data_IF_172766703769
#
_entry.id   IF_172766703769
#
_cell.length_a   1.000
_cell.length_b   1.000
_cell.length_c   1.000
_cell.angle_alpha   90.00
_cell.angle_beta   90.00
_cell.angle_gamma   90.00
#
_symmetry.space_group_name_H-M   'P 1'
#
loop_
_entity.id
_entity.type
_entity.pdbx_description
1 polymer ?
#
# COMPACT_ATOMS: atom_id res chain seq x y z
N UNK A 1 27.14 -66.68 10.27
CA UNK A 1 26.98 -67.68 9.68
C UNK A 1 25.66 -67.09 8.57
N UNK A 2 26.12 -67.69 7.75
CA UNK A 2 25.32 -67.67 6.22
C UNK A 2 23.98 -67.38 6.04
N UNK A 3 24.04 -66.71 4.98
CA UNK A 3 22.92 -67.18 4.10
C UNK A 3 22.11 -66.07 2.87
N UNK A 4 22.99 -65.98 1.95
CA UNK A 4 22.65 -66.11 0.40
C UNK A 4 21.44 -65.63 0.06
N UNK A 5 21.00 -65.01 -1.32
CA UNK A 5 21.84 -64.47 -2.46
C UNK A 5 20.62 -64.02 -3.17
N UNK A 6 21.28 -63.41 -4.20
CA UNK A 6 20.04 -62.55 -5.29
C UNK A 6 21.35 -61.52 -6.60
N UNK A 7 22.22 -62.59 -6.93
CA UNK A 7 23.42 -61.38 -8.26
C UNK A 7 22.08 -61.59 -9.33
N UNK A 8 22.49 -60.02 -9.87
CA UNK A 8 21.99 -60.42 -11.53
C UNK A 8 22.74 -58.85 -12.12
N UNK A 9 24.10 -59.32 -12.29
CA UNK A 9 25.13 -58.74 -13.16
C UNK A 9 24.85 -59.12 -14.11
N UNK A 10 24.79 -58.51 -15.14
CA UNK A 10 24.11 -59.03 -16.90
C UNK A 10 25.22 -57.69 -17.75
N UNK A 11 26.80 -57.34 -17.97
CA UNK A 11 26.92 -57.20 -19.33
C UNK A 11 26.89 -57.96 -20.45
N UNK A 12 26.55 -57.70 -21.84
CA UNK A 12 26.94 -58.37 -22.43
C UNK A 12 28.42 -57.34 -23.93
N UNK A 13 29.17 -58.13 -24.13
CA UNK A 13 29.99 -57.94 -25.14
C UNK A 13 30.50 -59.04 -26.11
N UNK A 14 30.14 -59.06 -27.13
CA UNK A 14 30.76 -59.86 -27.83
C UNK A 14 29.85 -61.10 -28.78
N UNK A 15 29.68 -61.05 -30.12
CA UNK A 15 29.56 -61.87 -30.88
C UNK A 15 30.09 -61.09 -32.37
N UNK A 16 30.59 -61.23 -33.18
CA UNK A 16 31.05 -61.08 -34.53
C UNK A 16 30.24 -61.81 -35.05
N UNK A 17 30.25 -61.24 -36.22
CA UNK A 17 29.33 -61.12 -37.28
C UNK A 17 30.28 -62.23 -38.23
N UNK A 18 30.03 -63.72 -39.19
CA UNK A 18 30.58 -64.27 -39.97
C UNK A 18 29.37 -65.32 -40.82
N UNK A 19 29.52 -63.87 -41.93
CA UNK A 19 29.18 -64.69 -43.47
C UNK A 19 28.03 -66.17 -43.34
N UNK A 20 27.17 -65.61 -44.04
CA UNK A 20 26.61 -66.48 -45.44
C UNK A 20 25.32 -66.55 -45.91
N UNK A 21 24.20 -65.22 -46.71
CA UNK A 21 24.09 -65.94 -48.53
C UNK A 21 22.55 -66.73 -47.93
N UNK A 22 21.62 -66.98 -48.55
CA UNK A 22 21.17 -66.74 -50.25
C UNK A 22 19.63 -66.56 -49.79
N UNK A 23 18.80 -65.96 -50.36
CA UNK A 23 17.90 -65.71 -51.78
C UNK A 23 16.29 -66.12 -51.28
N UNK A 24 15.57 -65.73 -51.79
CA UNK A 24 14.29 -65.80 -52.42
C UNK A 24 13.29 -65.35 -51.80
N UNK A 25 12.72 -64.53 -52.49
CA UNK A 25 10.58 -63.98 -52.54
C UNK A 25 9.89 -63.94 -50.94
N UNK A 26 9.90 -62.39 -51.12
CA UNK A 26 8.22 -61.98 -50.50
C UNK A 26 8.36 -60.72 -50.56
N UNK A 27 8.10 -60.28 -51.82
CA UNK A 27 8.74 -58.89 -52.57
C UNK A 27 7.32 -57.72 -52.08
N UNK A 28 6.06 -58.11 -51.83
CA UNK A 28 4.84 -57.28 -51.96
C UNK A 28 4.41 -57.41 -50.29
N UNK A 29 4.33 -58.69 -49.77
CA UNK A 29 4.01 -58.21 -48.51
C UNK A 29 4.67 -57.73 -47.26
N UNK A 30 6.49 -57.55 -47.40
CA UNK A 30 7.11 -56.98 -46.71
C UNK A 30 7.46 -55.76 -47.16
N UNK A 31 6.59 -54.90 -48.03
CA UNK A 31 6.76 -53.60 -48.49
C UNK A 31 6.02 -52.80 -47.56
N UNK A 32 4.59 -53.74 -47.60
CA UNK A 32 3.26 -53.27 -46.52
C UNK A 32 4.25 -53.15 -45.38
N UNK A 33 4.22 -53.96 -45.03
CA UNK A 33 4.75 -53.92 -43.34
C UNK A 33 5.85 -53.62 -42.88
N UNK A 34 6.81 -52.84 -44.00
CA UNK A 34 8.40 -52.18 -43.54
C UNK A 34 7.53 -50.77 -43.74
N UNK A 35 6.48 -50.68 -44.31
CA UNK A 35 5.99 -49.19 -44.89
C UNK A 35 5.36 -49.20 -43.80
N UNK A 36 4.71 -49.28 -43.01
CA UNK A 36 3.81 -49.61 -42.05
C UNK A 36 4.85 -49.36 -40.48
N UNK A 37 5.47 -50.25 -40.42
CA UNK A 37 6.42 -50.10 -39.47
C UNK A 37 7.71 -49.17 -39.37
N UNK A 38 7.47 -48.83 -40.69
CA UNK A 38 8.63 -47.53 -40.75
C UNK A 38 7.97 -46.37 -40.85
N UNK A 39 6.52 -46.15 -40.41
CA UNK A 39 5.72 -45.04 -39.89
C UNK A 39 5.39 -44.95 -38.39
N UNK A 40 5.12 -46.23 -38.12
CA UNK A 40 4.82 -46.50 -36.57
C UNK A 40 6.39 -46.39 -36.32
N UNK A 41 7.16 -46.56 -36.41
CA UNK A 41 8.72 -46.28 -35.81
C UNK A 41 9.18 -45.04 -35.85
N UNK A 42 8.48 -44.39 -36.91
CA UNK A 42 8.91 -42.95 -37.04
C UNK A 42 7.75 -42.01 -36.25
N UNK A 43 6.64 -42.18 -36.31
CA UNK A 43 5.75 -42.04 -35.01
C UNK A 43 5.85 -41.54 -33.36
N UNK A 44 6.52 -42.83 -33.25
CA UNK A 44 7.16 -43.48 -31.81
C UNK A 44 8.42 -42.69 -31.81
N UNK A 45 9.30 -42.25 -32.34
CA UNK A 45 10.45 -41.49 -32.37
C UNK A 45 10.11 -40.30 -32.06
N UNK A 46 8.80 -39.96 -33.17
CA UNK A 46 8.20 -38.34 -33.21
C UNK A 46 7.73 -38.21 -31.47
N UNK A 47 7.28 -39.42 -31.26
CA UNK A 47 6.39 -38.86 -30.10
C UNK A 47 7.92 -38.86 -28.69
N UNK A 48 8.37 -39.72 -28.83
CA UNK A 48 9.79 -40.05 -28.05
C UNK A 48 11.00 -38.36 -27.91
N UNK A 49 10.37 -38.08 -29.00
CA UNK A 49 11.56 -36.53 -29.27
C UNK A 49 10.57 -35.45 -28.78
N UNK A 50 9.30 -35.64 -28.69
CA UNK A 50 8.17 -34.13 -28.16
C UNK A 50 8.52 -34.41 -26.66
N UNK A 51 8.57 -35.70 -25.94
CA UNK A 51 8.39 -36.16 -24.78
C UNK A 51 10.22 -35.49 -24.14
N UNK A 52 11.32 -35.64 -24.88
CA UNK A 52 12.54 -35.28 -24.44
C UNK A 52 12.51 -33.67 -24.54
N UNK A 53 12.12 -33.06 -25.78
CA UNK A 53 11.70 -31.57 -25.87
C UNK A 53 10.91 -31.08 -24.33
N UNK A 54 9.72 -31.90 -24.17
CA UNK A 54 8.82 -31.16 -22.90
C UNK A 54 10.09 -31.23 -21.57
N UNK A 55 10.68 -32.25 -21.47
CA UNK A 55 11.32 -32.81 -20.81
C UNK A 55 12.54 -31.39 -20.53
N UNK A 56 13.36 -31.50 -21.33
CA UNK A 56 14.01 -30.40 -21.68
C UNK A 56 13.33 -28.81 -21.20
N UNK A 57 12.33 -28.56 -21.94
CA UNK A 57 11.83 -27.61 -21.36
C UNK A 57 11.11 -27.24 -20.42
N UNK A 58 11.01 -28.68 -19.59
CA UNK A 58 10.97 -28.33 -18.27
C UNK A 58 12.19 -28.34 -17.24
N UNK A 59 13.41 -29.03 -17.66
CA UNK A 59 14.86 -28.51 -17.23
C UNK A 59 14.98 -26.95 -17.11
N UNK A 60 15.25 -26.57 -18.49
CA UNK A 60 15.13 -25.19 -18.49
C UNK A 60 14.74 -24.49 -17.84
N UNK A 61 12.85 -24.64 -18.00
CA UNK A 61 12.05 -23.60 -16.85
C UNK A 61 12.24 -23.44 -15.53
N UNK A 62 13.00 -24.62 -14.79
CA UNK A 62 13.14 -25.02 -13.80
C UNK A 62 14.86 -24.48 -13.34
N UNK A 63 15.70 -24.10 -14.24
CA UNK A 63 17.01 -23.75 -13.99
C UNK A 63 16.97 -22.35 -14.23
N UNK A 64 15.88 -21.74 -14.98
CA UNK A 64 15.69 -20.30 -15.02
C UNK A 64 15.41 -20.08 -13.69
N UNK A 65 14.55 -19.92 -12.82
CA UNK A 65 13.87 -20.15 -11.91
C UNK A 65 14.79 -20.39 -10.92
N UNK A 66 15.63 -20.88 -10.48
CA UNK A 66 17.11 -21.97 -9.93
C UNK A 66 18.15 -20.84 -10.10
N UNK A 67 18.11 -19.99 -10.91
CA UNK A 67 19.77 -19.90 -11.34
C UNK A 67 19.86 -18.48 -12.29
N UNK A 68 18.83 -18.56 -12.99
CA UNK A 68 18.73 -17.36 -14.01
C UNK A 68 17.46 -16.21 -13.48
N UNK A 69 17.28 -16.36 -13.07
CA UNK A 69 16.18 -15.02 -11.43
C UNK A 69 17.18 -15.57 -10.57
N UNK A 70 17.73 -14.70 -10.43
CA UNK A 70 18.65 -14.32 -8.84
C UNK A 70 17.19 -13.88 -7.60
N UNK A 71 17.18 -15.28 -7.06
CA UNK A 71 16.52 -14.37 -5.77
C UNK A 71 16.58 -12.90 -5.33
N UNK A 72 15.45 -12.02 -5.72
CA UNK A 72 15.93 -10.92 -5.13
C UNK A 72 16.67 -10.73 -3.96
N UNK A 73 17.95 -10.12 -4.53
CA UNK A 73 18.77 -9.67 -3.59
C UNK A 73 18.27 -9.37 -2.02
N UNK A 74 18.36 -9.58 -0.92
CA UNK A 74 17.06 -9.36 0.56
C UNK A 74 18.29 -8.28 1.31
N UNK A 75 17.93 -7.10 1.19
CA UNK A 75 18.55 -5.91 2.05
C UNK A 75 19.22 -6.81 3.52
N UNK A 76 20.73 -6.46 3.31
CA UNK A 76 21.52 -7.36 4.53
C UNK A 76 20.97 -6.37 5.40
N UNK A 77 20.22 -7.07 6.60
CA UNK A 77 19.57 -6.46 7.56
C UNK A 77 19.88 -7.18 8.91
N UNK A 78 20.36 -5.88 9.78
CA UNK A 78 20.58 -6.58 10.73
C UNK A 78 19.42 -7.06 12.11
N UNK A 79 19.65 -8.29 12.56
CA UNK A 79 18.34 -8.50 13.58
C UNK A 79 17.87 -8.06 14.28
N UNK A 80 18.37 -6.57 14.85
CA UNK A 80 17.99 -5.97 15.88
C UNK A 80 18.90 -4.40 15.86
N UNK A 81 18.90 -3.53 15.56
CA UNK A 81 19.08 -2.22 15.75
C UNK A 81 18.44 -1.32 16.80
N UNK A 82 19.28 -0.07 17.24
CA UNK A 82 18.89 0.87 18.16
C UNK A 82 19.47 1.84 18.08
N UNK A 83 18.86 3.15 18.18
CA UNK A 83 18.66 4.53 17.74
C UNK A 83 18.89 5.10 19.01
N UNK A 84 19.39 5.90 19.80
CA UNK A 84 19.36 6.85 20.49
C UNK A 84 18.97 8.39 19.93
N UNK A 85 18.44 9.17 20.49
CA UNK A 85 18.15 10.56 20.54
C UNK A 85 18.03 11.72 22.17
N UNK A 86 19.40 12.13 21.76
CA UNK A 86 19.41 12.79 23.25
C UNK A 86 18.56 14.20 23.12
N UNK A 87 18.11 14.13 24.72
CA UNK A 87 17.41 15.75 24.46
C UNK A 87 16.58 15.95 23.85
N UNK A 88 15.49 14.83 23.66
CA UNK A 88 14.67 14.91 22.78
C UNK A 88 13.50 14.33 23.85
N UNK A 89 11.98 14.97 22.96
CA UNK A 89 10.64 14.19 23.53
C UNK A 89 9.84 13.44 22.48
N UNK A 90 9.74 12.24 22.87
CA UNK A 90 9.32 11.28 21.31
C UNK A 90 7.54 11.81 21.56
N UNK A 91 7.23 11.90 20.35
CA UNK A 91 5.38 11.88 20.27
C UNK A 91 4.88 10.73 19.88
N UNK A 92 3.80 10.71 20.57
CA UNK A 92 3.04 9.18 19.81
C UNK A 92 2.88 9.14 18.60
N UNK A 93 3.55 9.61 17.90
CA UNK A 93 3.12 8.98 16.40
C UNK A 93 3.91 8.02 15.75
N UNK A 94 3.85 7.05 14.89
CA UNK A 94 4.58 6.10 14.56
C UNK A 94 3.66 5.65 13.39
N UNK A 95 4.77 5.33 11.96
CA UNK A 95 4.12 4.70 10.79
C UNK A 95 5.26 4.08 10.52
N UNK A 96 4.64 3.01 9.69
CA UNK A 96 5.77 1.74 9.33
C UNK A 96 5.65 2.12 7.80
N UNK A 97 6.24 2.32 6.93
CA UNK A 97 6.51 2.82 5.28
C UNK A 97 7.75 2.41 4.36
N UNK A 98 7.94 1.86 3.39
CA UNK A 98 9.01 1.70 3.00
C UNK A 98 9.80 3.18 2.07
N UNK A 99 10.35 3.77 2.65
CA UNK A 99 10.78 5.05 2.32
C UNK A 99 11.87 5.11 2.04
N UNK A 100 12.96 4.12 1.23
CA UNK A 100 13.78 3.82 0.45
C UNK A 100 13.87 2.91 -0.57
N UNK A 101 12.52 1.97 -0.65
CA UNK A 101 12.00 1.01 -1.57
C UNK A 101 12.82 0.22 -1.71
N UNK A 102 13.40 -0.14 -0.87
CA UNK A 102 14.34 -1.26 -0.55
C UNK A 102 13.91 -2.40 -0.35
N UNK A 103 12.49 -2.30 -0.29
CA UNK A 103 11.17 -3.70 -0.02
C UNK A 103 10.99 -3.96 1.41
N UNK A 104 11.92 -3.35 2.25
CA UNK A 104 11.88 -3.60 3.89
C UNK A 104 11.08 -2.52 4.24
N UNK A 105 10.33 -2.71 5.40
CA UNK A 105 9.53 -1.34 5.91
C UNK A 105 10.53 -0.45 6.66
N UNK A 106 10.91 0.53 6.86
CA UNK A 106 11.06 1.63 7.84
C UNK A 106 10.21 2.30 8.90
N UNK A 107 11.08 2.86 9.98
CA UNK A 107 9.98 3.64 11.10
C UNK A 107 10.07 5.04 10.80
N UNK A 108 8.75 5.30 10.94
CA UNK A 108 8.80 7.35 10.39
C UNK A 108 8.37 7.48 11.29
N UNK A 109 8.75 8.49 12.80
CA UNK A 109 8.34 8.58 13.87
C UNK A 109 8.81 10.52 14.13
N UNK A 110 8.07 10.83 15.17
CA UNK A 110 7.87 12.44 15.83
C UNK A 110 8.50 12.63 16.79
N UNK A 111 9.18 13.39 17.14
CA UNK A 111 9.88 14.00 18.17
C UNK A 111 10.12 15.51 18.27
N UNK A 112 10.11 16.35 19.74
CA UNK A 112 11.01 17.73 19.68
C UNK A 112 11.84 17.82 20.56
N UNK A 113 12.76 18.61 19.61
CA UNK A 113 14.23 18.69 19.90
C UNK A 113 14.45 20.28 19.76
N UNK A 114 15.81 20.54 20.03
CA UNK A 114 16.10 21.38 19.53
C UNK A 114 16.96 21.53 18.92
N UNK A 115 17.92 20.89 18.36
CA UNK A 115 18.26 20.30 17.33
C UNK A 115 18.11 18.85 16.65
N UNK A 116 18.45 19.01 15.28
CA UNK A 116 18.39 17.46 14.61
C UNK A 116 19.35 16.64 14.94
N UNK A 117 19.11 15.18 15.15
CA UNK A 117 20.21 13.96 15.05
C UNK A 117 21.84 14.96 14.87
N UNK A 118 22.80 14.71 15.21
CA UNK A 118 24.36 14.57 14.68
C UNK A 118 24.50 14.23 12.72
N UNK A 119 23.35 13.20 12.37
CA UNK A 119 23.43 13.19 10.83
C UNK A 119 22.64 14.02 10.06
N UNK A 120 22.14 14.54 10.72
CA UNK A 120 21.28 15.96 9.68
C UNK A 120 21.65 17.70 9.85
N UNK A 121 21.83 18.47 9.49
CA UNK A 121 22.25 19.58 9.70
C UNK A 121 21.10 20.70 9.77
N UNK A 122 19.73 19.73 10.41
CA UNK A 122 18.75 20.67 10.26
C UNK A 122 18.06 21.45 11.52
N UNK A 123 17.78 22.94 11.48
CA UNK A 123 17.32 23.56 12.43
C UNK A 123 16.13 23.50 12.67
N UNK A 124 15.39 24.11 13.63
CA UNK A 124 13.99 24.79 13.87
C UNK A 124 14.67 26.17 13.23
N UNK A 125 15.25 26.93 13.45
CA UNK A 125 15.50 28.37 12.98
C UNK A 125 15.76 28.32 11.39
N UNK A 126 16.61 27.46 10.76
CA UNK A 126 16.25 27.29 9.67
C UNK A 126 14.90 26.96 8.69
N UNK A 127 14.07 26.95 9.34
CA UNK A 127 12.63 26.77 8.64
C UNK A 127 11.89 28.10 8.94
N UNK A 128 12.43 28.84 10.33
CA UNK A 128 11.76 29.73 10.78
C UNK A 128 10.51 29.32 11.76
N UNK A 129 11.17 28.35 12.66
CA UNK A 129 10.37 28.07 14.00
C UNK A 129 10.86 28.09 15.06
N UNK A 130 10.13 28.20 16.63
CA UNK A 130 10.92 28.46 17.83
C UNK A 130 11.63 27.35 17.72
N UNK A 131 12.94 27.28 18.64
CA UNK A 131 13.38 26.11 19.10
C UNK A 131 13.24 25.99 20.79
N UNK A 132 12.65 24.89 21.16
CA UNK A 132 12.64 23.76 20.68
C UNK A 132 11.37 22.95 19.91
N UNK A 133 11.61 22.98 18.37
CA UNK A 133 10.40 22.57 17.66
C UNK A 133 10.10 21.03 17.33
N UNK A 134 9.30 20.49 16.91
CA UNK A 134 8.77 19.24 16.01
C UNK A 134 9.64 18.71 15.22
N UNK A 135 10.25 17.87 14.82
CA UNK A 135 10.65 17.18 13.87
C UNK A 135 10.35 15.84 13.74
N UNK A 136 10.14 15.36 12.16
CA UNK A 136 9.99 13.67 11.53
C UNK A 136 10.88 13.64 11.85
N UNK A 137 11.13 12.14 11.90
CA UNK A 137 12.27 11.18 10.74
C UNK A 137 11.80 10.50 10.81
N UNK A 138 12.63 9.71 9.32
CA UNK A 138 12.36 8.40 8.75
C UNK A 138 14.01 7.47 8.79
N UNK A 139 13.59 6.23 9.67
CA UNK A 139 15.02 5.34 9.78
C UNK A 139 14.86 3.84 9.22
N UNK A 140 16.37 3.43 8.45
CA UNK A 140 15.97 2.42 8.08
C UNK A 140 15.29 1.29 8.78
N UNK A 141 14.67 0.02 8.05
CA UNK A 141 14.25 -0.53 9.09
C UNK A 141 15.08 -2.27 9.07
N UNK A 142 16.30 -1.96 8.13
CA UNK A 142 17.42 -2.81 7.98
C UNK A 142 18.39 -2.63 9.16
N UNK A 143 18.68 -1.30 9.79
CA UNK A 143 19.98 -0.76 10.20
C UNK A 143 19.58 0.38 11.22
N UNK A 144 18.62 0.30 11.48
CA UNK A 144 18.46 1.59 12.38
C UNK A 144 18.79 3.42 11.53
N UNK A 145 19.41 3.20 10.20
CA UNK A 145 19.79 4.53 9.86
C UNK A 145 19.18 5.33 9.90
N UNK A 146 19.10 6.70 10.10
CA UNK A 146 18.36 8.04 9.80
C UNK A 146 18.09 8.00 8.20
N UNK A 147 17.41 8.00 7.04
CA UNK A 147 17.03 8.22 6.07
C UNK A 147 16.97 9.85 5.78
N UNK A 148 16.37 10.07 6.87
CA UNK A 148 15.75 11.54 6.83
C UNK A 148 15.37 12.44 8.15
N UNK A 149 15.64 13.56 9.23
CA UNK A 149 15.13 14.08 9.81
C UNK A 149 14.90 15.40 9.74
N UNK A 150 13.77 16.24 9.41
CA UNK A 150 13.04 17.60 9.23
C UNK A 150 12.22 18.18 10.73
N UNK A 151 12.31 19.41 10.65
CA UNK A 151 11.54 20.32 11.47
C UNK A 151 10.18 20.54 10.76
N UNK A 152 9.17 20.19 11.49
CA UNK A 152 7.74 20.35 10.44
C UNK A 152 6.61 21.39 11.31
N UNK A 153 7.11 21.70 12.51
CA UNK A 153 6.05 22.37 13.39
C UNK A 153 6.50 22.46 14.62
N UNK A 154 5.91 23.95 15.25
CA UNK A 154 6.93 24.10 16.71
C UNK A 154 5.83 23.10 17.70
N UNK A 155 4.68 22.86 17.68
CA UNK A 155 4.19 21.04 18.13
C UNK A 155 3.40 20.38 17.09
N UNK A 156 3.40 18.99 16.91
CA UNK A 156 2.58 18.26 16.19
C UNK A 156 1.52 17.61 17.12
N UNK A 157 0.22 17.72 16.63
CA UNK A 157 -1.33 17.00 16.90
C UNK A 157 -1.26 16.15 17.01
N UNK A 158 -0.89 16.23 15.40
CA UNK A 158 -1.72 14.66 14.56
C UNK A 158 -0.72 14.93 13.10
N UNK A 159 -0.63 13.08 13.27
CA UNK A 159 0.47 12.75 11.92
C UNK A 159 -0.38 11.46 11.36
N UNK A 160 -0.04 11.40 10.07
CA UNK A 160 -0.14 10.35 9.47
C UNK A 160 0.46 10.31 7.87
N UNK A 161 0.82 9.14 8.07
CA UNK A 161 2.17 9.01 6.49
C UNK A 161 1.15 7.51 5.62
N UNK A 162 1.62 7.83 4.78
CA UNK A 162 1.17 6.76 3.68
C UNK A 162 0.19 7.07 2.79
N UNK A 163 0.10 8.49 2.88
CA UNK A 163 -0.66 8.74 1.92
C UNK A 163 -0.52 9.22 0.68
N UNK A 164 -0.76 8.07 -0.51
CA UNK A 164 -0.88 8.43 -2.35
C UNK A 164 -0.86 10.04 -2.45
N UNK A 165 0.37 10.42 -3.44
CA UNK A 165 0.20 11.73 -4.28
C UNK A 165 -0.21 12.80 -3.41
N UNK A 166 0.10 12.80 -2.35
CA UNK A 166 -0.11 13.58 -1.53
C UNK A 166 1.39 14.72 -1.93
N UNK A 167 0.60 16.27 -2.25
CA UNK A 167 1.48 17.34 -2.50
C UNK A 167 1.44 17.02 -4.37
N UNK A 168 0.98 16.01 -5.16
CA UNK A 168 1.00 15.49 -6.21
C UNK A 168 2.18 14.84 -6.58
N UNK A 169 3.05 14.22 -5.74
CA UNK A 169 3.80 13.19 -6.18
C UNK A 169 3.60 11.91 -5.86
N UNK A 170 4.14 11.04 -6.96
CA UNK A 170 4.06 9.92 -7.15
C UNK A 170 4.78 9.10 -6.07
N UNK A 171 5.73 9.42 -4.78
CA UNK A 171 5.70 8.81 -3.38
C UNK A 171 4.88 9.06 -2.53
N UNK A 172 4.01 8.27 -1.38
CA UNK A 172 3.02 8.59 -1.00
C UNK A 172 3.95 9.50 -0.11
N UNK A 173 3.10 10.51 0.93
CA UNK A 173 3.26 11.43 1.98
C UNK A 173 2.87 11.12 3.36
N UNK A 174 3.15 11.87 4.31
CA UNK A 174 2.93 12.49 5.46
C UNK A 174 2.29 13.37 5.94
N UNK A 175 1.08 13.66 6.35
CA UNK A 175 0.35 14.75 6.34
C UNK A 175 0.61 15.30 8.22
N UNK A 176 1.28 16.27 8.38
CA UNK A 176 1.68 16.81 9.79
C UNK A 176 0.28 18.03 10.09
N UNK A 177 0.11 17.75 10.92
CA UNK A 177 -1.04 19.13 11.69
C UNK A 177 -0.15 19.34 13.08
N UNK A 178 0.13 20.64 13.20
CA UNK A 178 0.90 21.32 14.22
C UNK A 178 0.45 22.71 14.55
N UNK A 179 1.14 23.13 15.39
CA UNK A 179 1.21 24.24 15.72
C UNK A 179 1.92 25.41 15.32
N UNK A 180 2.24 26.71 15.13
CA UNK A 180 0.72 27.16 15.04
C UNK A 180 -0.20 26.46 14.26
N UNK A 181 -1.86 26.47 13.93
CA UNK A 181 -2.65 25.52 13.51
C UNK A 181 -2.01 25.68 11.89
N UNK A 182 -1.50 24.23 11.55
CA UNK A 182 -1.34 24.22 10.00
C UNK A 182 -1.35 23.00 9.64
N UNK A 183 -1.76 22.82 8.50
CA UNK A 183 -1.70 21.51 7.57
C UNK A 183 -0.18 21.55 6.96
N UNK A 184 0.93 20.38 6.79
CA UNK A 184 1.84 20.53 6.29
C UNK A 184 1.89 19.25 5.73
N UNK A 185 2.23 18.90 4.20
CA UNK A 185 2.27 17.49 3.77
C UNK A 185 4.36 17.51 3.34
N UNK A 186 4.69 16.55 3.96
CA UNK A 186 5.67 16.00 3.83
C UNK A 186 5.65 15.13 3.58
N UNK A 187 7.15 15.15 1.90
CA UNK A 187 7.44 13.72 1.33
C UNK A 187 8.04 12.85 1.76
N UNK A 188 7.53 11.71 1.59
CA UNK A 188 7.97 10.32 2.44
C UNK A 188 9.09 9.98 2.58
N UNK A 189 9.74 9.59 1.16
CA UNK A 189 10.83 9.71 0.37
C UNK A 189 12.29 10.77 1.03
N UNK A 190 11.78 11.81 0.87
CA UNK A 190 13.01 12.70 0.57
C UNK A 190 12.82 13.82 2.19
N UNK A 191 11.62 13.81 2.94
CA UNK A 191 11.52 14.15 4.09
C UNK A 191 11.26 15.79 3.92
N UNK A 192 11.26 16.56 2.70
CA UNK A 192 10.95 17.45 2.02
C UNK A 192 9.21 18.07 2.01
N UNK A 193 9.01 18.79 2.57
CA UNK A 193 8.04 20.17 2.92
C UNK A 193 7.13 20.36 1.17
N UNK A 194 6.39 19.49 0.80
CA UNK A 194 5.62 19.93 -0.47
C UNK A 194 4.67 21.15 -0.40
N UNK A 195 3.88 21.40 1.11
CA UNK A 195 3.35 22.43 0.92
C UNK A 195 3.05 22.56 2.58
N UNK A 196 3.06 23.57 2.47
CA UNK A 196 2.34 24.30 4.27
C UNK A 196 1.01 24.74 4.27
N UNK A 197 0.11 25.34 4.53
CA UNK A 197 -1.21 25.48 4.50
C UNK A 197 -1.48 25.82 6.09
N UNK A 198 -1.88 27.63 6.49
CA UNK A 198 -2.57 27.72 7.97
C UNK A 198 -4.21 27.40 7.80
N UNK A 199 -4.40 27.01 8.73
CA UNK A 199 -5.96 26.37 8.43
C UNK A 199 -6.38 27.01 9.85
N UNK A 200 -7.80 27.52 10.29
CA UNK A 200 -8.40 27.69 11.03
C UNK A 200 -8.90 26.70 11.87
N UNK A 201 -9.48 25.85 12.82
CA UNK A 201 -9.71 25.25 13.24
C UNK A 201 -10.92 25.49 14.47
N UNK A 202 -10.25 27.01 14.97
CA UNK A 202 -10.62 27.15 16.24
C UNK A 202 -9.69 27.08 17.12
N UNK A 203 -10.19 27.67 18.73
CA UNK A 203 -9.46 27.06 19.21
C UNK A 203 -10.53 25.88 20.62
N UNK A 204 -9.37 25.19 21.01
CA UNK A 204 -9.60 23.89 21.96
C UNK A 204 -10.41 23.02 21.13
N UNK A 205 -10.17 22.38 19.47
CA UNK A 205 -10.17 21.47 19.11
C UNK A 205 -9.50 19.66 18.92
N UNK A 206 -10.19 18.52 18.69
CA UNK A 206 -9.57 17.58 19.08
C UNK A 206 -10.03 17.25 17.49
N UNK A 207 -9.09 16.48 16.61
CA UNK A 207 -9.25 15.88 15.15
C UNK A 207 -9.64 14.90 15.67
N UNK A 208 -10.81 14.27 14.72
CA UNK A 208 -10.99 13.12 14.77
C UNK A 208 -10.63 11.88 13.43
N UNK A 209 -9.59 10.87 14.38
CA UNK A 209 -9.04 10.62 13.88
C UNK A 209 -9.79 8.93 12.81
N UNK A 210 -8.98 8.07 12.13
CA UNK A 210 -8.27 8.57 10.89
C UNK A 210 -8.66 10.09 9.83
N UNK A 211 -7.66 10.45 8.99
CA UNK A 211 -8.09 11.85 8.50
C UNK A 211 -8.76 10.79 6.91
N UNK A 212 -9.34 11.40 6.27
CA UNK A 212 -10.18 10.59 5.17
C UNK A 212 -9.83 11.11 3.60
N UNK A 213 -8.95 10.80 3.03
CA UNK A 213 -8.42 10.67 1.59
C UNK A 213 -9.90 10.92 0.70
N UNK A 214 -9.98 11.86 0.13
CA UNK A 214 -11.65 11.28 -0.93
C UNK A 214 -11.24 11.62 -2.31
N UNK A 215 -11.88 11.08 -3.30
CA UNK A 215 -12.00 11.11 -4.71
C UNK A 215 -11.33 13.12 -4.85
N UNK A 216 -11.02 13.36 -5.93
CA UNK A 216 -10.44 14.47 -6.35
C UNK A 216 -11.93 15.00 -6.69
N UNK A 217 -11.78 16.61 -6.26
CA UNK A 217 -13.33 17.42 -6.12
C UNK A 217 -13.09 18.35 -6.40
N UNK A 218 -11.90 19.13 -6.58
CA UNK A 218 -11.51 20.41 -7.39
C UNK A 218 -11.27 20.27 -8.73
N UNK A 219 -10.78 18.62 -9.36
CA UNK A 219 -10.45 18.37 -10.59
C UNK A 219 -8.74 19.04 -10.73
N UNK A 220 -7.82 18.78 -10.07
CA UNK A 220 -6.82 19.05 -9.67
C UNK A 220 -5.36 17.98 -10.28
N UNK A 221 -6.71 16.70 -10.25
CA UNK A 221 -5.77 15.28 -10.86
C UNK A 221 -5.14 14.63 -9.47
N UNK A 222 -5.34 15.34 -8.18
CA UNK A 222 -5.06 14.71 -6.96
C UNK A 222 -6.45 14.25 -6.07
N UNK A 223 -6.08 13.37 -5.37
CA UNK A 223 -7.31 13.15 -4.24
C UNK A 223 -6.72 13.88 -3.24
N UNK A 224 -8.85 14.46 -2.55
CA UNK A 224 -8.67 15.58 -1.45
C UNK A 224 -8.35 14.96 -0.32
N UNK A 225 -8.55 15.84 0.76
CA UNK A 225 -8.55 15.59 1.96
C UNK A 225 -9.55 15.64 2.61
N UNK A 226 -10.49 15.02 3.46
CA UNK A 226 -11.43 15.24 4.60
C UNK A 226 -11.27 15.30 5.79
N UNK A 227 -11.23 16.39 6.69
CA UNK A 227 -10.95 16.42 8.01
C UNK A 227 -12.08 16.82 9.08
N UNK A 228 -12.07 16.15 10.44
CA UNK A 228 -13.06 16.09 10.74
C UNK A 228 -12.85 16.66 12.47
N UNK A 229 -13.44 18.30 12.87
CA UNK A 229 -13.31 18.32 14.09
C UNK A 229 -14.06 18.85 14.92
N UNK A 230 -13.54 18.19 16.06
CA UNK A 230 -14.71 18.35 17.45
C UNK A 230 -14.36 19.48 18.33
N UNK A 231 -15.36 20.70 17.82
CA UNK A 231 -15.33 21.83 18.95
C UNK A 231 -16.09 22.03 19.61
N UNK A 232 -16.44 21.22 21.05
CA UNK A 232 -17.63 21.46 22.03
C UNK A 232 -18.69 20.28 21.65
N UNK A 233 -19.52 20.57 21.12
CA UNK A 233 -20.87 19.96 20.61
C UNK A 233 -21.15 19.73 19.74
N UNK A 234 -20.10 20.01 18.81
CA UNK A 234 -20.27 19.64 17.39
C UNK A 234 -19.31 19.61 16.55
N UNK A 235 -19.21 19.14 15.62
CA UNK A 235 -18.01 18.57 14.84
C UNK A 235 -18.37 19.53 13.34
N UNK A 236 -16.89 19.98 13.03
CA UNK A 236 -16.46 20.68 11.71
C UNK A 236 -15.97 20.22 10.79
N UNK A 237 -16.38 20.09 9.56
CA UNK A 237 -16.06 19.51 8.21
C UNK A 237 -14.95 20.28 7.61
N UNK A 238 -13.91 19.99 7.30
CA UNK A 238 -13.14 20.73 5.81
C UNK A 238 -12.79 19.99 4.96
N UNK A 239 -12.62 20.34 3.89
CA UNK A 239 -12.54 19.53 2.62
C UNK A 239 -11.11 20.63 2.32
N UNK A 240 -9.55 19.73 2.35
CA UNK A 240 -8.70 20.24 1.85
C UNK A 240 -7.83 19.43 0.47
N UNK A 241 -7.15 20.43 -0.25
CA UNK A 241 -6.86 20.25 -1.35
C UNK A 241 -5.70 18.96 -1.16
N UNK A 242 -5.78 18.01 -1.42
CA UNK A 242 -4.42 16.92 -1.47
C UNK A 242 -3.04 17.87 -2.32
N UNK A 243 -3.27 18.21 -3.17
CA UNK A 243 -2.21 18.84 -3.84
C UNK A 243 -1.34 20.21 -3.36
N UNK A 244 -2.15 20.67 -2.81
CA UNK A 244 -1.98 22.39 -2.52
C UNK A 244 -2.32 22.50 -0.77
N UNK A 245 -2.96 21.80 -0.01
CA UNK A 245 -3.23 21.89 1.02
C UNK A 245 -4.67 22.80 1.37
N UNK A 246 -4.85 23.87 0.18
CA UNK A 246 -5.97 24.69 0.21
C UNK A 246 -7.28 24.77 0.88
N UNK A 247 -8.14 25.01 1.38
CA UNK A 247 -9.12 24.94 1.69
C UNK A 247 -10.03 24.91 0.46
N UNK A 248 -10.80 23.75 0.27
CA UNK A 248 -11.97 23.93 -0.86
C UNK A 248 -13.00 23.99 -0.45
N UNK A 249 -14.28 25.04 -1.00
CA UNK A 249 -15.36 25.70 -0.05
C UNK A 249 -15.10 26.39 1.34
N UNK A 250 -16.01 26.31 2.01
CA UNK A 250 -16.29 26.65 3.77
C UNK A 250 -16.53 25.72 4.65
N UNK A 251 -16.17 25.61 5.60
CA UNK A 251 -15.87 25.04 6.50
C UNK A 251 -16.88 24.39 6.75
N UNK A 252 -17.94 23.21 6.78
CA UNK A 252 -19.27 22.79 7.48
C UNK A 252 -19.77 22.36 8.76
N UNK A 253 -20.27 22.11 9.27
CA UNK A 253 -20.98 21.94 10.73
C UNK A 253 -22.09 20.96 10.70
N UNK A 254 -21.72 19.76 11.49
CA UNK A 254 -22.55 18.84 11.76
C UNK A 254 -23.27 18.47 12.89
N UNK A 255 -24.71 18.27 13.34
CA UNK A 255 -25.52 18.48 14.29
C UNK A 255 -25.04 16.89 14.97
N UNK A 256 -23.64 16.76 15.31
CA UNK A 256 -23.04 14.82 15.88
C UNK A 256 -22.56 15.44 17.35
N UNK A 257 -22.87 15.07 18.02
CA UNK A 257 -22.52 15.13 19.87
C UNK A 257 -20.57 14.66 19.28
N UNK A 258 -19.96 15.76 20.20
CA UNK A 258 -18.82 16.33 20.15
C UNK A 258 -17.98 15.05 20.58
N UNK A 259 -18.31 14.09 21.15
CA UNK A 259 -17.67 12.73 21.84
C UNK A 259 -17.68 11.45 20.46
N UNK A 260 -18.41 12.06 19.01
CA UNK A 260 -18.25 10.97 18.17
C UNK A 260 -17.00 10.16 17.59
N UNK A 261 -17.42 9.38 17.29
CA UNK A 261 -15.93 8.91 16.56
C UNK A 261 -16.65 8.66 15.14
N UNK A 262 -15.95 8.38 14.45
CA UNK A 262 -16.72 8.04 12.81
C UNK A 262 -15.56 7.00 11.97
N UNK A 263 -16.89 6.31 11.11
CA UNK A 263 -15.91 5.27 10.10
C UNK A 263 -16.34 5.84 8.82
N UNK A 264 -15.26 5.36 7.67
CA UNK A 264 -16.24 5.34 6.49
C UNK A 264 -16.49 4.29 5.68
N UNK A 265 -17.64 4.02 4.99
CA UNK A 265 -18.11 3.34 4.18
C UNK A 265 -18.13 3.61 2.60
N UNK A 266 -17.06 2.68 1.86
CA UNK A 266 -17.47 3.15 0.82
C UNK A 266 -17.99 1.83 -0.70
N UNK A 267 -19.29 2.02 -1.28
CA UNK A 267 -19.67 1.48 -1.73
C UNK A 267 -19.19 1.29 -3.16
N UNK A 268 -19.90 0.79 -3.78
CA UNK A 268 -19.17 0.79 -5.55
C UNK A 268 -19.39 2.09 -6.23
N UNK A 269 -20.39 3.29 -5.88
CA UNK A 269 -20.61 4.24 -6.69
C UNK A 269 -20.71 5.28 -5.57
N UNK A 270 -20.88 4.82 -4.19
CA UNK A 270 -21.17 5.98 -3.20
C UNK A 270 -19.93 5.55 -1.76
N UNK A 271 -19.93 6.82 -1.27
CA UNK A 271 -18.96 6.88 -0.01
C UNK A 271 -19.77 8.18 1.03
N UNK A 272 -19.98 7.13 2.41
CA UNK A 272 -20.42 7.31 3.08
C UNK A 272 -19.69 7.60 4.36
N UNK A 273 -20.26 8.44 5.48
CA UNK A 273 -19.30 9.34 6.74
C UNK A 273 -20.34 8.89 7.78
N UNK A 274 -19.90 7.65 8.61
CA UNK A 274 -20.87 6.68 9.50
C UNK A 274 -20.32 7.71 11.03
N UNK A 275 -21.13 8.77 11.66
CA UNK A 275 -21.19 9.10 12.74
C UNK A 275 -21.66 8.20 13.86
N UNK A 276 -21.11 7.65 14.80
CA UNK A 276 -21.56 7.01 16.04
C UNK A 276 -21.14 7.63 17.77
N UNK A 277 -22.07 7.45 17.85
CA UNK A 277 -22.15 7.97 19.70
C UNK A 277 -22.42 6.63 20.62
N UNK A 278 -22.43 6.84 21.98
CA UNK A 278 -23.39 5.83 22.70
C UNK A 278 -24.23 5.21 22.15
N UNK A 279 -25.22 6.00 21.80
CA UNK A 279 -26.73 5.81 21.56
C UNK A 279 -27.07 6.30 19.89
N UNK A 280 -26.45 6.95 19.60
CA UNK A 280 -27.05 7.14 17.96
C UNK A 280 -25.84 7.14 16.99
N UNK A 281 -26.20 6.41 15.89
CA UNK A 281 -24.99 6.50 14.68
C UNK A 281 -26.23 7.54 13.42
N UNK A 282 -25.03 8.21 13.23
CA UNK A 282 -25.16 8.90 12.01
C UNK A 282 -24.63 8.90 10.67
N UNK A 283 -25.21 9.00 9.55
CA UNK A 283 -24.54 8.93 7.67
C UNK A 283 -24.83 10.35 7.39
N UNK A 284 -23.61 10.47 6.73
CA UNK A 284 -24.03 11.69 5.68
C UNK A 284 -22.60 11.12 4.25
N UNK A 285 -23.68 11.01 3.26
CA UNK A 285 -22.95 11.04 2.16
C UNK A 285 -21.55 12.01 1.79
N UNK A 286 -20.49 12.02 1.27
CA UNK A 286 -19.54 12.48 0.35
C UNK A 286 -20.17 13.70 -0.28
N UNK A 287 -21.02 13.29 -0.83
CA UNK A 287 -21.60 14.09 -1.84
C UNK A 287 -22.49 15.67 -1.05
N UNK A 288 -23.40 14.98 0.09
CA UNK A 288 -23.79 15.83 0.54
C UNK A 288 -23.02 16.91 1.97
N UNK A 289 -21.87 16.61 1.91
CA UNK A 289 -20.67 17.30 2.86
C UNK A 289 -20.08 18.26 1.95
N UNK A 290 -19.84 17.77 0.56
CA UNK A 290 -19.19 18.34 -0.36
C UNK A 290 -20.37 19.80 -0.60
N UNK A 291 -21.56 19.23 -1.15
CA UNK A 291 -22.61 20.22 -1.41
C UNK A 291 -22.65 21.57 -0.36
N UNK A 292 -22.55 20.86 1.04
CA UNK A 292 -22.86 22.03 1.84
C UNK A 292 -21.43 22.68 2.20
N UNK A 293 -20.30 22.05 1.94
CA UNK A 293 -19.16 23.16 1.85
C UNK A 293 -19.24 24.21 0.67
N UNK A 294 -19.30 23.58 -0.63
CA UNK A 294 -19.42 24.43 -1.68
C UNK A 294 -20.47 25.10 -1.91
N UNK A 295 -21.15 24.68 -1.73
CA UNK A 295 -22.57 25.59 -1.97
C UNK A 295 -23.18 25.10 -3.43
N UNK A 296 -22.66 23.85 -3.96
CA UNK A 296 -22.73 23.61 -5.25
C UNK A 296 -23.11 21.62 -5.55
N UNK A 297 -24.37 21.45 -5.88
CA UNK A 297 -24.55 20.14 -6.34
C UNK A 297 -23.68 19.55 -7.40
N UNK A 298 -22.45 19.34 -7.52
CA UNK A 298 -22.24 18.68 -8.30
C UNK A 298 -22.15 16.92 -8.79
N UNK A 299 -22.73 16.81 -10.07
CA UNK A 299 -22.81 15.38 -10.22
C UNK A 299 -21.30 15.08 -11.01
N UNK A 300 -20.55 14.57 -9.83
CA UNK A 300 -19.50 13.59 -10.31
C UNK A 300 -19.58 12.14 -9.88
N UNK A 301 -19.09 11.56 -11.06
CA UNK A 301 -19.77 9.79 -10.92
C UNK A 301 -19.16 9.01 -9.67
N UNK A 302 -17.75 9.77 -8.71
CA UNK A 302 -17.20 9.45 -7.72
C UNK A 302 -18.20 10.27 -6.43
N UNK A 303 -19.16 10.29 -6.43
CA UNK A 303 -20.27 11.51 -5.92
C UNK A 303 -21.56 10.71 -5.90
N UNK A 304 -21.69 9.73 -6.11
CA UNK A 304 -22.91 8.82 -5.98
C UNK A 304 -23.53 8.64 -4.54
N UNK A 305 -24.61 8.42 -4.53
CA UNK A 305 -25.42 8.09 -3.62
C UNK A 305 -26.17 6.90 -3.69
N UNK A 306 -26.03 5.88 -2.86
CA UNK A 306 -26.83 4.55 -2.62
C UNK A 306 -28.69 4.63 -2.54
N UNK A 307 -29.15 4.10 -3.77
CA UNK A 307 -30.66 4.63 -3.07
C UNK A 307 -31.23 4.03 -2.00
N UNK A 308 -30.52 2.57 -1.57
CA UNK A 308 -31.14 1.65 -0.42
C UNK A 308 -30.58 2.86 0.90
N UNK A 309 -29.24 2.79 1.15
CA UNK A 309 -28.73 4.25 2.07
C UNK A 309 -29.80 5.23 2.35
N UNK A 310 -30.16 6.23 0.96
CA UNK A 310 -30.78 7.35 1.26
C UNK A 310 -32.33 6.95 1.68
N UNK A 311 -32.70 6.13 1.63
CA UNK A 311 -33.91 5.48 2.04
C UNK A 311 -33.91 5.41 3.68
N UNK A 312 -32.91 4.78 4.12
CA UNK A 312 -32.45 4.48 5.55
C UNK A 312 -32.10 5.60 6.85
N UNK A 313 -31.90 6.66 5.65
CA UNK A 313 -31.08 8.01 6.84
C UNK A 313 -32.58 8.83 6.80
N UNK A 314 -32.50 9.46 8.49
CA UNK A 314 -33.65 10.32 8.09
C UNK A 314 -32.94 11.29 7.91
N UNK A 315 -34.06 12.19 6.68
CA UNK A 315 -32.99 13.35 6.28
C UNK A 315 -33.35 14.64 6.84
N UNK A 316 -33.68 15.01 7.59
CA UNK A 316 -33.75 15.91 8.81
C UNK A 316 -32.83 15.75 9.83
N UNK A 317 -32.20 14.33 10.56
CA UNK A 317 -31.39 14.11 11.49
C UNK A 317 -30.44 13.80 11.43
N UNK A 318 -30.39 13.03 9.75
CA UNK A 318 -28.99 12.14 9.53
C UNK A 318 -28.91 11.22 10.44
N UNK A 319 -30.12 10.71 11.27
CA UNK A 319 -29.46 9.75 12.00
C UNK A 319 -30.28 8.46 11.15
N UNK A 320 -29.35 7.22 11.69
CA UNK A 320 -29.64 6.11 11.23
C UNK A 320 -30.29 4.91 12.08
N UNK A 321 -30.99 4.54 11.79
CA UNK A 321 -32.11 3.40 12.63
C UNK A 321 -31.20 2.26 12.97
N UNK A 322 -30.64 2.27 14.33
CA UNK A 322 -29.80 1.09 15.01
C UNK A 322 -31.06 -0.21 14.66
N UNK A 323 -31.00 -0.89 13.80
CA UNK A 323 -31.88 -2.34 14.18
C UNK A 323 -30.99 -3.33 15.08
N UNK A 324 -31.99 -3.58 15.86
CA UNK A 324 -31.48 -4.74 16.91
C UNK A 324 -32.03 -6.00 16.38
N UNK A 325 -30.44 -6.57 16.10
CA UNK A 325 -30.45 -7.75 16.27
C UNK A 325 -30.92 -8.44 17.18
N UNK A 326 -31.94 -8.98 17.05
CA UNK A 326 -32.40 -10.00 18.26
C UNK A 326 -32.65 -11.62 17.76
#
# INVERSE_FOLDING_TARGET
MENKDSEAEIHPLKAEDVKAQENHDSSVERRIVIKQSSRLSRLSRWRTAAFFVSLFLCLIIVFAFSFIIPCPERPVSERTWFRNYDNAVAYRFLAIEDVNEDKVQDVVFAFKASNSSSSFNSSCVDEGLPSPCAFVAAVSGTNGRALWERPVAEEIEWMECGIKQLGGSEAPGCLVMGKPVSLTAVDLQTGEVRWRQSSDFGANFTVLTPVSVIPDVDSDGVQDLMIFIATGDKIKTFIHSGKSGDQIGAAGSLNVGGKARYVRLNLDSASYFLFYTENSLYAYSLKELHSAATGMDIKLPSLGQDPQWEKSIDRSTHRLPLVRCE
#
